data_IF_514008295689
#
_entry.id   IF_514008295689
#
_cell.length_a   1.000
_cell.length_b   1.000
_cell.length_c   1.000
_cell.angle_alpha   90.00
_cell.angle_beta   90.00
_cell.angle_gamma   90.00
#
_symmetry.space_group_name_H-M   'P 1'
#
loop_
_entity.id
_entity.type
_entity.pdbx_description
1 polymer ?
#
# COMPACT_ATOMS: atom_id res chain seq x y z
N UNK A 1 14.21 -5.47 32.43
CA UNK A 1 14.08 -5.72 31.05
C UNK A 1 12.99 -6.25 31.25
N UNK A 2 11.72 -5.52 30.77
CA UNK A 2 10.74 -6.42 30.23
C UNK A 2 10.86 -7.65 28.74
N UNK A 3 10.12 -8.82 29.26
CA UNK A 3 10.21 -9.69 28.17
C UNK A 3 9.01 -9.87 27.39
N UNK A 4 7.85 -9.16 27.39
CA UNK A 4 6.69 -9.14 26.90
C UNK A 4 6.09 -7.71 26.86
N UNK A 5 5.44 -7.10 26.50
CA UNK A 5 4.44 -6.07 25.99
C UNK A 5 3.50 -6.29 27.00
N UNK A 6 2.33 -5.64 27.79
CA UNK A 6 1.09 -5.80 28.69
C UNK A 6 -0.16 -5.40 27.50
N UNK A 7 -1.00 -5.92 28.16
CA UNK A 7 -2.09 -5.86 26.92
C UNK A 7 -2.42 -4.79 26.50
N UNK A 8 -2.37 -3.66 27.01
CA UNK A 8 -2.73 -2.37 26.97
C UNK A 8 -1.72 -1.66 25.74
N UNK A 9 -0.49 -2.04 25.90
CA UNK A 9 0.73 -1.96 25.13
C UNK A 9 0.29 -2.64 24.15
N UNK A 10 -0.12 -3.91 23.70
CA UNK A 10 -0.31 -4.21 22.73
C UNK A 10 -1.19 -3.86 21.88
N UNK A 11 -2.85 -3.74 22.66
CA UNK A 11 -3.27 -2.40 21.65
C UNK A 11 -2.76 -1.21 21.17
N UNK A 12 -2.04 -0.66 21.97
CA UNK A 12 -1.27 0.48 21.61
C UNK A 12 -0.44 0.60 20.37
N UNK A 13 0.13 -0.59 20.18
CA UNK A 13 1.42 -0.56 19.14
C UNK A 13 -0.04 -1.43 17.85
N UNK A 14 -0.51 -1.94 18.60
CA UNK A 14 -1.54 -2.30 17.20
C UNK A 14 -2.64 -1.68 16.73
N UNK A 15 -3.02 -0.50 17.44
CA UNK A 15 -3.73 0.77 17.05
C UNK A 15 -2.83 1.80 16.37
N UNK A 16 -1.42 1.88 17.02
CA UNK A 16 -0.23 2.78 16.13
C UNK A 16 -0.40 1.63 14.56
N UNK A 17 -0.08 1.19 14.46
CA UNK A 17 0.09 -0.08 13.29
C UNK A 17 -1.02 0.13 12.63
N UNK A 18 -2.36 -0.07 12.67
CA UNK A 18 -3.44 0.49 11.88
C UNK A 18 -3.53 1.73 11.71
N UNK A 19 -3.23 2.56 12.67
CA UNK A 19 -3.17 4.15 12.33
C UNK A 19 -1.89 4.96 11.12
N UNK A 20 -0.98 4.02 10.93
CA UNK A 20 0.47 4.16 9.78
C UNK A 20 -0.19 3.41 8.32
N UNK A 21 -0.91 2.05 8.71
CA UNK A 21 -1.21 1.60 7.35
C UNK A 21 -2.70 1.97 6.85
N UNK A 22 -3.76 2.10 7.61
CA UNK A 22 -4.78 2.90 6.80
C UNK A 22 -5.13 4.21 6.27
N UNK A 23 -5.19 4.25 5.06
CA UNK A 23 -4.82 5.20 4.08
C UNK A 23 -5.85 5.42 3.54
N UNK A 24 -6.06 6.35 2.30
CA UNK A 24 -7.32 6.54 1.31
C UNK A 24 -7.47 5.41 0.65
N UNK A 25 -6.14 4.30 0.34
CA UNK A 25 -5.89 3.43 -0.47
C UNK A 25 -7.12 2.20 -0.34
N UNK A 26 -6.85 1.68 1.32
CA UNK A 26 -7.28 0.93 2.07
C UNK A 26 -9.32 1.15 1.89
N UNK A 27 -9.81 2.46 1.59
CA UNK A 27 -10.86 2.52 1.69
C UNK A 27 -11.42 2.62 0.04
N UNK A 28 -10.74 2.96 -0.64
CA UNK A 28 -11.37 3.59 -2.21
C UNK A 28 -10.91 1.76 -2.98
N UNK A 29 -10.09 1.57 -2.46
CA UNK A 29 -9.36 0.16 -3.40
C UNK A 29 -10.78 -1.21 -3.24
N UNK A 30 -11.04 -1.66 -1.68
CA UNK A 30 -11.96 -2.45 -1.23
C UNK A 30 -13.51 -2.06 -1.91
N UNK A 31 -13.92 -1.11 -1.63
CA UNK A 31 -14.84 -0.40 -2.22
C UNK A 31 -15.08 -0.57 -3.54
N UNK A 32 -14.18 -0.47 -4.09
CA UNK A 32 -14.23 -0.50 -6.10
C UNK A 32 -14.11 -2.01 -6.27
N UNK A 33 -13.49 -2.79 -6.06
CA UNK A 33 -13.10 -4.34 -5.90
C UNK A 33 -14.75 -5.09 -5.61
N UNK A 34 -15.51 -5.07 -5.26
CA UNK A 34 -16.63 -4.92 -4.50
C UNK A 34 -17.52 -4.67 -5.66
N UNK A 35 -17.41 -3.46 -6.34
CA UNK A 35 -18.29 -3.19 -7.02
C UNK A 35 -18.22 -4.10 -8.04
N UNK A 36 -16.71 -4.08 -8.91
CA UNK A 36 -16.60 -5.12 -9.70
C UNK A 36 -16.59 -6.52 -10.10
N UNK A 37 -16.30 -6.82 -8.59
CA UNK A 37 -15.94 -8.46 -8.44
C UNK A 37 -17.71 -9.11 -8.81
N UNK A 38 -18.66 -8.94 -7.43
CA UNK A 38 -20.17 -8.99 -7.84
C UNK A 38 -19.81 -10.39 -7.30
N UNK A 39 -20.69 -11.65 -7.79
CA UNK A 39 -20.72 -12.59 -7.18
C UNK A 39 -19.84 -13.50 -7.35
N UNK A 40 -18.58 -13.17 -7.82
CA UNK A 40 -17.36 -13.72 -7.55
C UNK A 40 -16.37 -12.72 -6.11
N UNK A 41 -16.98 -12.20 -5.62
CA UNK A 41 -16.47 -11.64 -4.20
C UNK A 41 -15.43 -11.84 -3.30
N UNK A 42 -16.27 -13.05 -2.80
CA UNK A 42 -15.20 -14.10 -1.83
C UNK A 42 -13.62 -14.39 -1.97
N UNK A 43 -13.72 -14.79 -3.46
CA UNK A 43 -12.57 -14.92 -4.04
C UNK A 43 -11.35 -13.91 -4.41
N UNK A 44 -11.99 -12.88 -4.82
CA UNK A 44 -11.52 -11.33 -4.91
C UNK A 44 -10.93 -11.17 -3.19
N UNK A 45 -12.04 -11.01 -2.36
CA UNK A 45 -11.70 -10.70 -1.36
C UNK A 45 -10.07 -11.65 -0.32
N UNK A 46 -10.19 -12.91 -0.69
CA UNK A 46 -9.28 -13.68 -0.52
C UNK A 46 -8.10 -13.28 -1.19
N UNK A 47 -7.91 -12.93 -2.15
CA UNK A 47 -6.86 -12.29 -3.00
C UNK A 47 -6.06 -10.89 -2.50
N UNK A 48 -7.30 -10.03 -1.82
CA UNK A 48 -7.01 -8.66 -1.97
C UNK A 48 -6.04 -8.96 -0.15
N UNK A 49 -7.03 -9.29 0.86
CA UNK A 49 -6.59 -9.88 2.08
C UNK A 49 -5.43 -10.08 2.08
N UNK A 50 -4.79 -11.34 0.93
CA UNK A 50 -3.18 -11.78 1.53
C UNK A 50 -2.66 -10.54 0.54
N UNK A 51 -2.81 -9.68 0.34
CA UNK A 51 -1.55 -8.88 -0.49
C UNK A 51 -1.32 -7.52 0.14
N UNK A 52 -2.75 -7.18 0.82
CA UNK A 52 -3.11 -5.96 1.15
C UNK A 52 -3.52 -5.88 2.94
N UNK A 53 -3.35 -6.95 3.63
CA UNK A 53 -2.94 -7.37 4.49
C UNK A 53 -1.97 -8.22 5.02
N UNK A 54 -2.33 -9.73 4.48
CA UNK A 54 -1.16 -10.71 5.09
C UNK A 54 0.40 -9.85 4.74
N UNK A 55 0.60 -9.43 3.16
CA UNK A 55 2.15 -9.35 3.12
C UNK A 55 2.27 -7.79 4.29
N UNK A 56 1.60 -6.89 3.93
CA UNK A 56 2.27 -6.01 5.39
C UNK A 56 2.76 -6.08 6.71
N UNK A 57 1.82 -7.65 6.99
CA UNK A 57 2.27 -7.99 8.49
C UNK A 57 3.42 -8.56 8.36
N UNK A 58 3.75 -9.44 6.78
CA UNK A 58 5.42 -9.85 7.08
C UNK A 58 5.89 -9.16 6.73
N UNK A 59 5.63 -8.02 5.74
CA UNK A 59 7.02 -7.25 6.07
C UNK A 59 7.40 -6.34 7.52
N UNK A 60 6.99 -5.89 8.03
CA UNK A 60 7.02 -5.59 9.58
C UNK A 60 7.76 -6.44 10.21
N UNK A 61 7.16 -7.72 10.05
CA UNK A 61 7.96 -9.15 11.02
C UNK A 61 9.49 -9.21 10.15
N UNK A 62 9.34 -9.32 8.81
CA UNK A 62 10.73 -9.26 8.52
C UNK A 62 12.22 -8.32 8.81
N UNK A 63 11.15 -6.66 9.07
CA UNK A 63 12.11 -6.28 9.69
C UNK A 63 12.46 -6.49 10.98
N UNK A 64 12.05 -6.75 12.10
CA UNK A 64 12.22 -7.27 13.21
C UNK A 64 12.79 -8.70 13.40
N UNK A 65 12.76 -9.27 12.54
CA UNK A 65 13.04 -11.18 12.61
C UNK A 65 14.53 -10.73 11.67
N UNK A 66 14.84 -10.27 10.74
CA UNK A 66 15.84 -10.13 10.24
C UNK A 66 17.23 -9.01 10.72
N UNK A 67 16.63 -8.68 12.48
CA UNK A 67 17.25 -7.21 12.93
C UNK A 67 17.76 -5.97 12.11
N UNK A 68 17.23 -5.73 11.14
CA UNK A 68 17.72 -4.90 10.29
C UNK A 68 16.94 -3.13 11.03
N UNK A 69 17.80 -2.20 10.83
CA UNK A 69 17.55 -0.78 11.38
C UNK A 69 16.43 -0.12 10.12
N UNK A 70 16.18 -0.72 9.46
CA UNK A 70 15.54 0.04 8.27
C UNK A 70 15.28 -0.59 7.03
N UNK A 71 14.49 -0.39 5.93
CA UNK A 71 14.72 -0.76 4.11
C UNK A 71 15.94 -0.63 3.42
N UNK A 72 16.76 0.34 4.15
CA UNK A 72 18.46 0.36 3.67
C UNK A 72 18.86 -0.46 4.05
N UNK A 73 18.90 -0.86 4.75
CA UNK A 73 20.00 -2.22 5.64
C UNK A 73 19.40 -3.63 5.39
N UNK A 74 18.32 -3.82 5.79
CA UNK A 74 17.40 -4.92 4.90
C UNK A 74 17.99 -5.22 3.17
N UNK A 75 17.61 -4.07 2.80
CA UNK A 75 18.06 -4.49 1.39
C UNK A 75 19.73 -4.50 0.61
N UNK A 76 20.64 -4.07 1.92
CA UNK A 76 21.91 -3.82 2.30
C UNK A 76 22.82 -5.10 1.98
N UNK A 77 21.62 -6.67 2.04
CA UNK A 77 22.26 -7.78 2.09
C UNK A 77 21.96 -7.86 1.02
N UNK A 78 21.75 -7.90 0.02
CA UNK A 78 21.98 -7.35 -1.63
C UNK A 78 22.62 -7.30 -2.05
N UNK A 79 23.28 -5.98 -1.92
CA UNK A 79 24.40 -4.56 -2.57
C UNK A 79 23.90 -3.32 -1.63
N UNK A 80 24.74 -2.75 -1.64
CA UNK A 80 24.76 -1.17 -1.49
C UNK A 80 24.18 -0.31 -2.73
N UNK A 81 24.40 -0.68 -3.57
CA UNK A 81 23.47 0.09 -4.82
C UNK A 81 22.17 -0.69 -4.93
N UNK A 82 22.11 -1.77 -5.13
CA UNK A 82 20.81 -2.12 -4.82
C UNK A 82 19.96 -1.69 -3.37
N UNK A 83 20.44 -1.36 -2.42
CA UNK A 83 19.64 -0.56 -1.40
C UNK A 83 19.50 0.65 -1.82
N UNK A 84 19.99 1.43 -2.24
CA UNK A 84 20.23 2.90 -3.02
C UNK A 84 18.79 2.87 -3.34
N UNK A 85 19.13 2.36 -4.86
CA UNK A 85 17.74 2.29 -5.59
C UNK A 85 16.68 1.92 -5.21
N UNK A 86 16.22 0.96 -4.54
CA UNK A 86 15.34 0.04 -3.56
C UNK A 86 14.29 1.11 -2.99
N UNK A 87 15.51 1.61 -1.87
CA UNK A 87 14.68 2.58 -0.83
C UNK A 87 14.32 3.78 -1.64
N UNK A 88 15.49 4.30 -2.54
CA UNK A 88 14.66 5.54 -3.06
C UNK A 88 13.75 5.34 -4.16
N UNK A 89 12.80 4.10 -4.70
CA UNK A 89 12.29 3.75 -5.46
C UNK A 89 10.99 4.00 -4.96
N UNK A 90 11.29 3.09 -3.59
CA UNK A 90 9.76 2.65 -2.69
C UNK A 90 9.25 4.08 -1.85
N UNK A 91 10.57 4.72 -1.46
CA UNK A 91 10.07 5.89 -0.94
C UNK A 91 9.39 7.18 -1.60
N UNK A 92 9.68 6.79 -3.17
CA UNK A 92 9.40 7.75 -3.79
C UNK A 92 7.97 7.48 -4.69
N UNK A 93 7.75 5.94 -4.48
CA UNK A 93 6.27 5.72 -4.99
C UNK A 93 5.58 5.49 -3.84
N UNK A 94 5.49 5.21 -2.69
CA UNK A 94 4.77 5.75 -1.39
C UNK A 94 5.06 7.20 -1.06
N UNK A 95 5.49 8.07 -1.03
CA UNK A 95 5.76 9.44 -1.33
C UNK A 95 5.42 10.31 -2.23
N UNK A 96 6.16 10.85 -3.34
CA UNK A 96 5.59 12.22 -4.19
C UNK A 96 5.42 11.98 -5.06
N UNK A 97 5.31 10.58 -5.45
CA UNK A 97 4.78 10.26 -7.19
C UNK A 97 3.57 9.57 -6.75
N UNK A 98 3.16 8.82 -6.13
CA UNK A 98 1.69 8.30 -6.21
C UNK A 98 0.84 8.19 -4.66
N UNK A 99 1.70 7.71 -4.01
CA UNK A 99 0.11 7.91 -2.53
C UNK A 99 0.04 9.34 -1.58
N UNK A 100 0.91 10.16 -1.74
CA UNK A 100 1.11 12.12 -1.20
C UNK A 100 -0.35 12.53 -2.37
N UNK A 101 -0.06 12.38 -3.44
CA UNK A 101 -0.89 13.06 -4.48
C UNK A 101 -2.32 11.90 -4.54
N UNK A 102 -2.58 11.10 -4.06
CA UNK A 102 -3.57 10.51 -4.04
C UNK A 102 -4.03 10.75 -3.10
N UNK A 103 -3.61 11.10 -1.61
CA UNK A 103 -4.27 11.74 -0.45
C UNK A 103 -5.21 13.11 -1.11
N UNK A 104 -4.67 13.47 -1.86
CA UNK A 104 -5.28 15.08 -1.94
C UNK A 104 -6.22 14.86 -3.19
N UNK A 105 -6.74 14.01 -4.12
CA UNK A 105 -7.10 13.53 -5.55
C UNK A 105 -8.13 12.68 -4.40
N UNK A 106 -8.02 11.65 -3.76
CA UNK A 106 -8.87 11.09 -3.25
C UNK A 106 -9.98 12.27 -2.62
N UNK A 107 -9.34 13.13 -1.64
CA UNK A 107 -9.77 13.89 -0.85
C UNK A 107 -10.82 14.83 -1.70
N UNK A 108 -10.43 15.18 -2.87
CA UNK A 108 -11.36 15.95 -3.97
C UNK A 108 -12.30 15.00 -4.24
N UNK A 109 -12.20 13.94 -4.83
CA UNK A 109 -13.08 12.91 -5.53
C UNK A 109 -14.24 12.50 -4.78
N UNK A 110 -13.84 12.28 -3.40
CA UNK A 110 -15.19 12.23 -2.40
C UNK A 110 -15.79 12.89 -1.70
N UNK A 111 -15.54 13.94 -1.70
CA UNK A 111 -15.78 15.39 -1.26
C UNK A 111 -16.45 16.37 -2.57
N UNK A 112 -15.49 17.59 -2.69
CA UNK A 112 -15.81 18.46 -3.51
C UNK A 112 -16.33 18.14 -4.71
N UNK A 113 -15.50 17.26 -5.11
CA UNK A 113 -15.67 16.68 -6.70
C UNK A 113 -17.47 16.42 -6.94
N UNK A 114 -18.25 15.77 -6.00
CA UNK A 114 -19.72 15.10 -6.07
C UNK A 114 -20.39 16.74 -6.02
N UNK A 115 -20.17 17.63 -5.49
CA UNK A 115 -20.94 18.70 -5.63
C UNK A 115 -20.81 19.99 -5.87
N UNK A 116 -19.97 19.99 -7.29
CA UNK A 116 -19.51 20.69 -8.41
C UNK A 116 -20.76 20.58 -9.30
N UNK A 117 -20.75 21.78 -9.67
CA UNK A 117 -21.78 21.72 -10.99
C UNK A 117 -21.03 21.01 -12.32
N UNK A 118 -21.69 20.18 -13.09
CA UNK A 118 -21.57 19.19 -14.18
C UNK A 118 -20.90 20.31 -15.39
N UNK A 119 -21.16 20.94 -15.07
CA UNK A 119 -20.78 22.71 -16.12
C UNK A 119 -19.18 23.28 -15.72
N UNK A 120 -18.82 23.14 -14.89
CA UNK A 120 -17.83 23.79 -13.81
C UNK A 120 -16.16 22.80 -14.58
N UNK A 121 -15.35 23.75 -14.49
CA UNK A 121 -14.26 23.49 -14.86
C UNK A 121 -13.50 22.45 -14.00
N UNK A 122 -13.79 21.33 -13.65
CA UNK A 122 -13.03 20.05 -12.85
C UNK A 122 -11.45 20.45 -12.17
N UNK A 123 -10.78 21.00 -13.54
CA UNK A 123 -9.25 20.98 -13.63
C UNK A 123 -9.24 22.16 -12.10
N UNK A 124 -9.35 23.60 -12.63
CA UNK A 124 -9.63 24.44 -11.78
C UNK A 124 -9.59 24.29 -10.27
N UNK A 125 -11.07 23.48 -9.67
CA UNK A 125 -11.31 23.09 -8.56
C UNK A 125 -10.54 21.99 -7.75
N UNK A 126 -9.75 21.45 -8.89
CA UNK A 126 -8.82 20.48 -8.24
C UNK A 126 -7.58 20.86 -7.81
N UNK A 127 -7.29 22.11 -8.64
CA UNK A 127 -5.68 22.63 -8.79
C UNK A 127 -6.10 23.73 -7.49
N UNK A 128 -6.94 24.22 -7.06
CA UNK A 128 -7.33 25.28 -5.62
C UNK A 128 -7.35 24.32 -5.01
N UNK A 129 -7.74 23.09 -4.43
CA UNK A 129 -7.84 22.26 -3.38
C UNK A 129 -6.73 21.92 -3.34
N UNK A 130 -5.95 21.71 -4.32
CA UNK A 130 -4.64 20.66 -3.85
C UNK A 130 -3.63 21.39 -3.15
N UNK A 131 -3.91 22.62 -3.96
CA UNK A 131 -3.24 23.40 -3.54
C UNK A 131 -3.31 24.28 -1.67
N UNK A 132 -4.49 24.60 -1.45
CA UNK A 132 -4.97 24.39 -0.07
C UNK A 132 -4.78 22.93 0.78
N UNK A 133 -4.71 21.78 0.31
CA UNK A 133 -4.43 20.40 0.36
C UNK A 133 -2.91 20.34 1.23
N UNK A 134 -1.99 21.16 0.18
CA UNK A 134 -0.60 20.57 -0.34
C UNK A 134 0.49 21.71 0.81
N UNK A 135 -0.75 22.85 0.69
CA UNK A 135 0.09 23.85 1.86
C UNK A 135 -0.08 23.47 3.05
N UNK A 136 -1.75 23.11 3.64
CA UNK A 136 -1.72 22.36 5.05
C UNK A 136 -0.86 21.53 5.07
N UNK A 137 -1.04 20.39 4.61
CA UNK A 137 0.23 19.38 4.28
C UNK A 137 1.88 19.63 4.90
N UNK A 138 2.38 20.63 4.00
CA UNK A 138 3.38 21.40 4.53
C UNK A 138 3.63 21.86 5.60
N UNK A 139 2.57 22.62 5.74
CA UNK A 139 2.88 23.68 7.34
C UNK A 139 2.75 22.66 8.59
N UNK A 140 2.13 21.29 8.25
CA UNK A 140 2.30 20.95 9.46
C UNK A 140 3.27 19.80 9.36
N UNK A 141 3.88 19.16 8.37
CA UNK A 141 5.31 18.65 8.42
C UNK A 141 6.29 19.25 8.37
N UNK A 142 6.69 20.87 8.36
CA UNK A 142 7.33 21.44 8.48
C UNK A 142 7.13 21.73 10.43
N UNK A 143 6.04 21.52 10.62
CA UNK A 143 5.91 21.81 12.63
C UNK A 143 5.43 20.74 12.89
N UNK A 144 6.43 19.19 13.35
CA UNK A 144 5.97 18.25 14.12
C UNK A 144 5.30 18.46 15.45
N UNK A 145 4.41 19.06 15.24
CA UNK A 145 3.91 18.83 17.14
C UNK A 145 2.77 18.05 17.54
N UNK A 146 2.18 18.55 18.54
CA UNK A 146 0.73 17.71 19.39
C UNK A 146 0.21 17.96 18.40
N UNK A 147 -0.57 18.50 17.68
CA UNK A 147 -1.38 18.59 16.36
C UNK A 147 -1.79 17.24 15.56
N UNK A 148 -0.65 16.82 15.39
CA UNK A 148 -1.09 15.34 14.59
C UNK A 148 -1.54 14.15 15.29
N UNK A 149 -1.06 14.14 16.70
CA UNK A 149 -0.99 13.31 17.96
C UNK A 149 -2.88 13.77 18.21
N UNK A 150 -3.37 14.61 17.99
CA UNK A 150 -4.45 15.06 18.56
C UNK A 150 -5.72 14.42 17.10
N UNK A 151 -4.97 15.33 16.58
CA UNK A 151 -5.71 14.76 14.92
C UNK A 151 -6.10 12.90 14.76
N UNK A 152 -5.26 12.58 14.79
CA UNK A 152 -5.17 11.38 14.68
C UNK A 152 -5.59 10.57 15.95
N UNK A 153 -6.02 11.23 17.34
CA UNK A 153 -6.20 10.91 18.17
C UNK A 153 -8.38 10.74 18.46
N UNK A 154 -8.52 11.91 17.89
CA UNK A 154 -9.85 12.24 17.76
C UNK A 154 -10.41 11.57 16.45
N UNK A 155 -9.53 12.34 15.10
CA UNK A 155 -9.95 12.02 13.67
C UNK A 155 -10.73 10.85 13.61
N UNK A 156 -9.65 9.69 13.68
CA UNK A 156 -9.32 8.12 13.37
C UNK A 156 -10.46 7.38 14.13
N UNK A 157 -10.84 7.54 14.81
CA UNK A 157 -12.20 6.90 16.10
C UNK A 157 -13.32 7.36 15.01
N UNK A 158 -13.72 8.78 14.97
CA UNK A 158 -14.60 9.06 14.68
C UNK A 158 -14.85 9.01 12.99
N UNK A 159 -13.75 8.73 11.88
CA UNK A 159 -13.70 7.98 11.14
C UNK A 159 -14.93 6.62 10.91
N UNK A 160 -13.68 5.94 11.71
CA UNK A 160 -14.09 4.83 11.91
C UNK A 160 -15.55 4.41 12.32
N UNK A 161 -15.93 5.18 13.31
CA UNK A 161 -17.03 5.05 13.80
C UNK A 161 -18.38 5.94 12.47
N UNK A 162 -17.85 6.47 11.62
CA UNK A 162 -19.00 7.17 10.42
C UNK A 162 -18.94 5.91 9.67
N UNK A 163 -17.67 5.16 9.08
CA UNK A 163 -17.92 4.41 7.68
C UNK A 163 -18.23 2.87 9.01
N UNK A 164 -17.98 2.50 9.51
CA UNK A 164 -19.11 1.86 10.57
C UNK A 164 -20.69 1.90 10.53
N UNK A 165 -20.84 2.92 10.93
CA UNK A 165 -22.74 2.96 10.22
C UNK A 165 -22.88 2.97 8.74
N UNK A 166 -22.15 3.45 8.01
CA UNK A 166 -22.36 3.80 6.44
C UNK A 166 -22.43 2.15 5.92
N UNK A 167 -21.00 1.54 6.34
CA UNK A 167 -21.15 0.05 5.90
C UNK A 167 -22.60 -1.09 6.27
N UNK A 168 -22.65 -0.55 8.14
CA UNK A 168 -23.96 -1.70 8.41
C UNK A 168 -25.04 -0.91 8.04
N UNK A 169 -25.81 0.24 7.60
CA UNK A 169 -26.84 1.06 6.99
C UNK A 169 -26.99 -0.24 5.09
N UNK A 170 -25.86 -0.08 4.88
CA UNK A 170 -25.93 -0.48 3.41
C UNK A 170 -25.98 -1.94 3.71
N UNK A 171 -25.47 -2.97 4.30
CA UNK A 171 -25.62 -4.27 4.80
C UNK A 171 -27.01 -4.73 5.18
N UNK A 172 -27.43 -3.32 6.11
CA UNK A 172 -28.98 -3.92 6.49
C UNK A 172 -30.08 -3.79 5.03
N UNK A 173 -29.63 -2.77 4.61
CA UNK A 173 -30.49 -2.23 3.45
C UNK A 173 -29.84 -2.58 1.83
N UNK A 174 -29.89 -3.93 1.39
CA UNK A 174 -28.58 -4.10 0.21
C UNK A 174 -29.81 -3.51 -0.76
N UNK A 175 -28.67 -3.29 -1.61
CA UNK A 175 -29.48 -2.96 -3.13
C UNK A 175 -29.79 -4.14 -3.91
N UNK A 176 -28.61 -5.09 -3.79
CA UNK A 176 -28.98 -6.24 -4.04
C UNK A 176 -28.18 -7.15 -3.34
N UNK A 177 -28.68 -8.75 -3.80
CA UNK A 177 -27.95 -9.44 -2.64
C UNK A 177 -26.71 -10.25 -3.51
N UNK A 178 -26.01 -10.75 -3.14
CA UNK A 178 -24.46 -10.85 -3.36
C UNK A 178 -24.29 -11.94 -4.73
N UNK A 179 -25.53 -12.53 -4.95
CA UNK A 179 -25.21 -13.33 -5.79
C UNK A 179 -26.12 -13.15 -7.06
N UNK A 180 -26.26 -11.99 -6.93
CA UNK A 180 -27.60 -11.18 -8.08
C UNK A 180 -26.44 -10.21 -8.99
N UNK A 181 -25.47 -10.24 -8.93
CA UNK A 181 -24.50 -8.90 -9.21
C UNK A 181 -23.39 -9.72 -10.39
N UNK A 182 -23.38 -9.52 -11.45
CA UNK A 182 -22.94 -10.12 -12.01
C UNK A 182 -20.89 -9.37 -11.71
N UNK A 183 -20.28 -10.48 -11.80
CA UNK A 183 -18.81 -9.85 -12.31
C UNK A 183 -18.15 -9.09 -13.39
N UNK A 184 -17.62 -7.83 -13.34
CA UNK A 184 -17.07 -7.34 -14.19
C UNK A 184 -15.87 -7.41 -14.39
N UNK A 185 -14.94 -7.48 -15.56
CA UNK A 185 -13.36 -7.40 -16.13
C UNK A 185 -13.08 -8.32 -15.65
N UNK A 186 -11.57 -8.71 -15.35
CA UNK A 186 -11.15 -9.49 -14.95
C UNK A 186 -11.38 -10.55 -13.54
N UNK A 187 -12.70 -9.93 -12.77
CA UNK A 187 -12.97 -10.49 -11.81
C UNK A 187 -14.25 -11.55 -12.45
N UNK A 188 -14.43 -11.80 -13.81
CA UNK A 188 -15.14 -12.59 -14.07
C UNK A 188 -14.86 -14.33 -14.74
N UNK A 189 -13.22 -13.94 -14.79
CA UNK A 189 -12.32 -15.10 -14.88
C UNK A 189 -11.54 -15.28 -13.78
N UNK A 190 -10.78 -14.40 -13.50
CA UNK A 190 -10.09 -14.56 -12.40
C UNK A 190 -9.97 -13.98 -11.28
N UNK A 191 -11.29 -14.32 -10.20
CA UNK A 191 -11.08 -13.07 -9.31
C UNK A 191 -9.96 -13.12 -8.30
N UNK A 192 -9.66 -14.29 -7.90
CA UNK A 192 -8.98 -14.77 -6.70
C UNK A 192 -7.23 -13.56 -7.04
N UNK A 193 -6.92 -13.76 -8.56
CA UNK A 193 -5.48 -13.38 -8.82
C UNK A 193 -6.12 -11.59 -9.25
N UNK A 194 -6.88 -11.48 -9.80
CA UNK A 194 -7.21 -10.05 -10.13
C UNK A 194 -7.57 -9.05 -8.51
N UNK A 195 -8.09 -9.87 -7.51
CA UNK A 195 -8.17 -9.00 -6.07
C UNK A 195 -6.66 -9.17 -5.41
N UNK A 196 -6.06 -10.07 -5.76
CA UNK A 196 -4.48 -10.05 -4.91
C UNK A 196 -3.75 -9.22 -5.92
N UNK A 197 -3.69 -8.59 -6.99
CA UNK A 197 -2.87 -7.58 -7.59
C UNK A 197 -3.55 -6.95 -7.24
N UNK A 198 -5.06 -6.24 -7.34
CA UNK A 198 -6.04 -5.03 -7.09
C UNK A 198 -5.08 -5.03 -4.84
N UNK A 199 -4.86 -5.33 -4.27
CA UNK A 199 -4.52 -5.40 -3.21
C UNK A 199 -2.73 -4.20 -3.09
N UNK A 200 -2.64 -4.96 -4.29
CA UNK A 200 -0.61 -3.81 -4.79
C UNK A 200 -1.43 -2.33 -4.47
N UNK A 201 -2.24 -1.90 -5.10
CA UNK A 201 -3.11 -0.17 -5.20
C UNK A 201 -2.60 -0.24 -4.19
N UNK A 202 -3.26 -0.70 -3.20
CA UNK A 202 -2.85 0.21 -1.45
C UNK A 202 -1.41 0.23 -0.64
N UNK A 203 -0.44 0.23 -1.62
CA UNK A 203 0.55 0.18 -1.19
C UNK A 203 1.18 -0.17 0.46
N UNK A 204 0.63 -1.12 0.91
CA UNK A 204 0.61 -1.24 2.76
C UNK A 204 1.50 -2.56 2.53
N UNK A 205 2.21 -3.32 1.65
CA UNK A 205 3.07 -4.00 1.61
C UNK A 205 4.69 -3.42 1.50
N UNK A 206 4.76 -1.98 0.55
CA UNK A 206 5.82 -1.12 0.55
C UNK A 206 5.62 -0.31 1.77
N UNK A 207 4.77 0.07 2.40
CA UNK A 207 4.76 1.10 3.57
C UNK A 207 5.06 0.25 4.65
N UNK A 208 4.83 -1.19 5.18
CA UNK A 208 5.51 -2.27 6.30
C UNK A 208 6.87 -1.76 6.25
N UNK A 209 7.52 -1.48 4.92
CA UNK A 209 9.25 -1.94 4.55
C UNK A 209 9.56 -0.56 5.02
N UNK A 210 8.82 0.70 4.75
CA UNK A 210 8.99 1.68 4.77
C UNK A 210 8.67 2.52 6.55
N UNK A 211 7.89 2.04 6.86
CA UNK A 211 7.80 2.32 8.42
C UNK A 211 7.79 1.18 9.15
N UNK A 212 7.89 -0.01 9.23
CA UNK A 212 7.90 -0.91 9.78
C UNK A 212 8.82 -0.75 11.08
N UNK A 213 10.09 0.04 10.95
CA UNK A 213 10.74 0.24 11.40
C UNK A 213 10.30 0.71 13.48
N UNK A 214 9.73 2.15 12.91
CA UNK A 214 8.99 2.67 13.12
C UNK A 214 8.64 2.27 14.82
N UNK A 215 7.97 1.30 14.38
CA UNK A 215 6.87 0.04 15.14
C UNK A 215 8.13 -0.64 16.00
N UNK A 216 9.05 -1.24 15.49
CA UNK A 216 10.29 -1.74 16.29
C UNK A 216 10.76 -0.87 17.11
N UNK A 217 11.17 0.64 16.86
CA UNK A 217 11.37 1.41 18.15
C UNK A 217 10.43 1.84 19.19
N UNK A 218 9.50 1.79 19.10
CA UNK A 218 8.05 1.92 19.92
C UNK A 218 8.34 0.62 20.69
N UNK A 219 8.52 -0.67 20.64
CA UNK A 219 8.25 -1.69 21.36
C UNK A 219 9.71 -1.53 21.87
N UNK A 220 10.70 -1.28 21.45
CA UNK A 220 12.31 -1.36 22.28
C UNK A 220 11.47 0.70 23.15
N UNK A 221 11.21 1.03 22.93
CA UNK A 221 10.97 2.52 23.61
C UNK A 221 10.27 2.09 25.08
N UNK A 222 8.82 0.82 25.05
CA UNK A 222 8.60 0.12 25.75
C UNK A 222 9.28 -0.52 26.86
N UNK A 223 10.82 -1.44 26.36
CA UNK A 223 11.38 -1.62 27.70
C UNK A 223 11.70 -2.92 26.77
N UNK A 224 10.97 -3.51 26.22
CA UNK A 224 11.36 -4.70 25.26
C UNK A 224 12.80 -4.86 24.35
N UNK A 225 13.57 -5.14 25.02
CA UNK A 225 14.89 -4.54 24.01
C UNK A 225 15.81 -6.31 23.02
N UNK A 226 15.02 -7.48 24.26
CA UNK A 226 15.50 -8.75 23.62
C UNK A 226 15.02 -8.81 21.86
N UNK A 227 16.20 -8.69 20.65
CA UNK A 227 15.31 -9.03 19.49
C UNK A 227 14.43 -9.78 18.96
N UNK A 228 14.77 -11.21 20.00
CA UNK A 228 13.49 -12.08 19.67
C UNK A 228 12.05 -11.78 20.28
N UNK A 229 12.27 -10.81 21.50
CA UNK A 229 10.82 -10.33 22.07
C UNK A 229 10.37 -9.42 21.30
N UNK A 230 11.09 -8.97 20.90
CA UNK A 230 10.45 -7.20 19.72
C UNK A 230 10.35 -7.93 18.52
N UNK A 231 10.72 -8.78 17.89
CA UNK A 231 10.25 -9.59 16.81
C UNK A 231 8.86 -9.80 17.26
N UNK A 232 9.02 -10.97 18.41
CA UNK A 232 7.39 -11.72 18.72
C UNK A 232 6.32 -10.64 18.97
N UNK A 233 6.98 -9.43 19.36
CA UNK A 233 5.56 -8.54 20.11
C UNK A 233 5.09 -7.69 18.81
N UNK A 234 6.16 -7.38 17.91
CA UNK A 234 5.76 -7.11 16.47
C UNK A 234 4.81 -8.00 15.61
N UNK A 235 5.21 -8.85 15.51
CA UNK A 235 4.15 -10.09 14.88
C UNK A 235 3.17 -10.09 15.73
N UNK A 236 2.76 -9.99 17.48
CA UNK A 236 1.64 -10.44 18.04
C UNK A 236 0.62 -8.81 17.80
N UNK A 237 0.92 -8.14 18.05
CA UNK A 237 0.64 -6.56 17.58
C UNK A 237 0.53 -6.65 15.88
N UNK A 238 1.14 -6.63 15.71
CA UNK A 238 0.51 -6.74 13.84
C UNK A 238 -0.65 -7.76 13.28
N UNK A 239 -0.59 -9.08 14.19
CA UNK A 239 -2.03 -9.96 13.59
C UNK A 239 -3.47 -9.35 14.40
N UNK A 240 -3.57 -8.60 15.46
CA UNK A 240 -4.41 -7.60 15.89
C UNK A 240 -4.66 -6.37 14.54
N UNK A 241 -3.63 -5.62 14.75
CA UNK A 241 -4.29 -4.43 13.68
C UNK A 241 -4.77 -5.24 12.28
N UNK A 242 -3.85 -6.28 11.57
CA UNK A 242 -4.73 -7.35 10.54
C UNK A 242 -5.74 -7.45 10.72
N UNK A 243 -6.27 -8.25 11.36
CA UNK A 243 -7.30 -8.61 11.62
C UNK A 243 -8.52 -7.44 11.70
N UNK A 244 -8.11 -6.54 11.91
CA UNK A 244 -8.99 -5.00 12.05
C UNK A 244 -8.93 -4.87 10.61
N UNK A 245 -8.33 -4.64 10.02
CA UNK A 245 -8.04 -4.46 8.64
C UNK A 245 -8.62 -5.29 7.50
N UNK A 246 -8.85 -6.50 7.75
CA UNK A 246 -9.30 -7.61 6.93
C UNK A 246 -10.73 -7.39 7.63
N UNK A 247 -11.44 -7.35 8.63
CA UNK A 247 -12.58 -7.14 9.05
C UNK A 247 -13.20 -5.62 7.97
N UNK A 248 -12.21 -4.53 8.50
CA UNK A 248 -13.12 -3.66 7.44
C UNK A 248 -13.30 -3.72 6.03
N UNK A 249 -11.82 -4.07 5.37
CA UNK A 249 -11.88 -4.53 4.05
C UNK A 249 -12.84 -5.40 3.43
N UNK A 250 -12.96 -6.82 4.47
CA UNK A 250 -14.48 -6.99 3.98
C UNK A 250 -16.03 -6.63 3.87
N UNK A 251 -15.70 -5.78 4.99
CA UNK A 251 -17.15 -5.04 5.30
C UNK A 251 -17.92 -3.85 3.98
N UNK A 252 -15.87 -2.80 3.79
CA UNK A 252 -15.95 -2.01 2.89
C UNK A 252 -16.57 -3.16 1.68
N UNK A 253 -16.15 -4.05 1.30
CA UNK A 253 -16.12 -4.68 0.16
C UNK A 253 -17.67 -5.08 -0.32
N UNK A 254 -18.43 -5.70 0.83
CA UNK A 254 -19.60 -5.99 0.51
C UNK A 254 -20.51 -4.98 0.65
N UNK A 255 -20.36 -4.19 1.41
CA UNK A 255 -20.70 -2.93 1.01
C UNK A 255 -20.97 -1.89 -0.47
N UNK A 256 -19.48 -2.16 -1.23
CA UNK A 256 -19.72 -2.20 -2.35
C UNK A 256 -19.87 -2.78 -3.31
N UNK A 257 -20.25 -4.69 -3.61
CA UNK A 257 -21.36 -5.42 -4.19
C UNK A 257 -22.71 -5.20 -3.96
N UNK A 258 -23.10 -4.64 -2.57
CA UNK A 258 -24.67 -4.58 -2.32
C UNK A 258 -25.01 -3.20 -3.14
N UNK A 259 -24.37 -2.94 -3.51
CA UNK A 259 -24.34 -1.22 -3.88
C UNK A 259 -24.73 -1.34 -4.54
N UNK A 260 -24.37 -2.01 -5.93
CA UNK A 260 -24.89 -2.55 -7.57
C UNK A 260 -25.79 -2.69 -7.80
N UNK A 261 -26.73 -2.82 -6.96
CA UNK A 261 -28.44 -2.90 -6.95
C UNK A 261 -29.02 -1.51 -7.20
N UNK A 262 -28.53 -0.34 -6.99
CA UNK A 262 -28.99 0.62 -7.07
C UNK A 262 -28.16 2.15 -7.98
N UNK A 263 -26.94 1.73 -7.59
CA UNK A 263 -25.93 2.38 -8.38
C UNK A 263 -25.19 1.60 -9.46
N UNK A 264 -24.53 1.86 -10.39
CA UNK A 264 -23.93 1.72 -11.78
C UNK A 264 -22.37 0.95 -10.75
N UNK A 265 -21.54 0.74 -11.60
CA UNK A 265 -19.75 0.65 -11.09
C UNK A 265 -19.04 1.76 -11.61
N UNK A 266 -18.48 2.10 -10.54
CA UNK A 266 -18.20 3.30 -10.72
C UNK A 266 -16.40 3.78 -11.45
N UNK A 267 -15.89 4.35 -11.40
CA UNK A 267 -14.60 4.97 -12.38
C UNK A 267 -13.17 4.26 -11.56
N UNK A 268 -13.85 4.68 -10.26
CA UNK A 268 -12.91 4.36 -8.90
C UNK A 268 -13.45 4.33 -8.01
N UNK A 269 -12.96 4.00 -6.90
CA UNK A 269 -13.54 3.60 -5.42
C UNK A 269 -13.97 4.91 -4.95
N UNK A 270 -13.29 5.83 -5.08
CA UNK A 270 -13.05 7.44 -4.65
C UNK A 270 -15.41 8.20 -5.39
N UNK A 271 -15.25 7.64 -6.23
CA UNK A 271 -16.62 8.05 -6.55
C UNK A 271 -17.46 7.18 -5.80
N UNK A 272 -17.30 5.54 -5.84
CA UNK A 272 -18.21 4.51 -5.47
C UNK A 272 -18.66 5.05 -4.23
N UNK A 273 -17.75 5.50 -3.05
CA UNK A 273 -18.04 5.75 -1.91
C UNK A 273 -18.33 6.56 -1.21
N UNK A 274 -18.25 7.67 -1.83
CA UNK A 274 -19.18 8.92 -2.44
C UNK A 274 -20.39 9.06 -2.68
N UNK A 275 -20.78 7.51 -4.02
CA UNK A 275 -22.02 7.47 -4.13
C UNK A 275 -22.81 6.60 -3.10
N UNK A 276 -22.52 5.98 -2.51
CA UNK A 276 -22.97 5.22 -1.44
C UNK A 276 -23.36 5.68 -0.18
N UNK A 277 -22.07 6.60 0.44
CA UNK A 277 -22.72 7.83 1.13
C UNK A 277 -23.76 8.88 1.24
N UNK A 278 -23.72 8.83 -0.24
CA UNK A 278 -25.04 9.72 -0.58
C UNK A 278 -26.31 9.30 -0.71
N UNK A 279 -26.13 7.87 -1.28
CA UNK A 279 -27.56 7.33 -1.52
C UNK A 279 -28.31 7.27 -0.27
N UNK A 280 -27.26 6.52 0.39
CA UNK A 280 -27.94 5.77 1.79
C UNK A 280 -27.68 6.59 3.15
N UNK A 281 -26.88 7.48 3.18
CA UNK A 281 -26.95 8.43 4.37
C UNK A 281 -27.41 10.35 3.95
N UNK A 282 -27.88 10.17 2.31
CA UNK A 282 -28.07 11.81 1.84
C UNK A 282 -26.74 12.63 2.08
N UNK A 283 -27.37 13.71 1.63
CA UNK A 283 -26.15 14.79 1.67
C UNK A 283 -25.66 15.13 2.99
N UNK A 284 -26.29 14.70 4.00
CA UNK A 284 -25.10 15.10 4.96
C UNK A 284 -24.10 14.03 5.56
N UNK A 285 -24.50 12.61 4.76
CA UNK A 285 -23.23 11.45 5.00
C UNK A 285 -22.49 11.65 3.89
N UNK A 286 -22.76 12.24 2.96
CA UNK A 286 -21.69 12.91 2.13
C UNK A 286 -20.72 13.76 2.56
N UNK A 287 -21.16 14.77 2.97
CA UNK A 287 -20.30 15.50 4.01
C UNK A 287 -19.66 15.31 5.28
N UNK A 288 -20.02 14.58 5.68
CA UNK A 288 -19.05 14.11 7.05
C UNK A 288 -18.55 12.89 6.32
N UNK A 289 -18.45 12.26 5.43
CA UNK A 289 -17.09 11.23 4.73
C UNK A 289 -16.40 12.18 4.54
N UNK A 290 -16.66 13.18 3.68
CA UNK A 290 -15.51 14.33 2.83
C UNK A 290 -14.65 15.09 3.93
N UNK A 291 -15.40 15.28 4.70
CA UNK A 291 -14.32 16.25 5.91
C UNK A 291 -13.41 15.07 6.48
N UNK A 292 -13.90 13.68 6.60
CA UNK A 292 -13.36 12.70 7.54
C UNK A 292 -12.46 12.31 6.50
N UNK A 293 -12.56 11.59 5.25
CA UNK A 293 -11.99 11.28 4.53
C UNK A 293 -10.85 12.59 3.88
N UNK A 294 -10.80 13.54 3.96
CA UNK A 294 -10.15 14.77 3.54
C UNK A 294 -8.61 14.89 4.86
N UNK A 295 -9.76 14.62 6.31
CA UNK A 295 -8.64 14.66 7.30
C UNK A 295 -7.67 13.54 7.68
N UNK A 296 -8.13 12.56 7.39
CA UNK A 296 -7.18 11.35 7.43
C UNK A 296 -6.36 11.29 6.11
N UNK A 297 -6.19 11.52 5.13
CA UNK A 297 -5.79 12.01 3.86
C UNK A 297 -4.74 12.93 4.38
N UNK A 298 -5.39 14.09 4.45
CA UNK A 298 -4.20 15.49 5.21
C UNK A 298 -2.93 14.73 6.12
N UNK A 299 -3.83 14.05 7.52
CA UNK A 299 -2.87 12.64 8.38
C UNK A 299 -1.85 12.43 7.36
N UNK A 300 -2.00 11.47 6.66
CA UNK A 300 -1.04 10.48 5.52
C UNK A 300 -0.35 11.53 5.09
N UNK A 301 -0.69 12.47 4.35
CA UNK A 301 -0.27 13.11 3.73
C UNK A 301 1.53 13.80 4.27
N UNK A 302 1.10 14.20 5.50
CA UNK A 302 2.22 14.82 6.86
C UNK A 302 2.82 13.74 6.69
N UNK A 303 2.47 12.37 7.89
CA UNK A 303 3.57 11.58 7.47
C UNK A 303 4.42 11.08 6.39
N UNK A 304 4.21 10.59 5.32
CA UNK A 304 4.71 10.44 4.17
C UNK A 304 5.73 11.83 4.08
N UNK A 305 4.83 12.94 3.95
CA UNK A 305 5.90 13.91 3.43
C UNK A 305 7.65 14.02 4.56
N UNK A 306 7.26 13.84 5.59
CA UNK A 306 7.70 13.61 7.09
C UNK A 306 9.14 12.47 6.75
N UNK A 307 8.41 11.35 6.89
CA UNK A 307 9.14 10.21 6.74
C UNK A 307 10.02 9.64 5.27
N UNK A 308 9.47 10.25 3.92
CA UNK A 308 10.27 10.56 3.05
C UNK A 308 11.08 11.77 3.51
N UNK A 309 11.08 12.79 3.74
CA UNK A 309 12.24 13.68 3.86
C UNK A 309 13.28 13.70 5.03
N UNK A 310 13.24 12.70 6.47
CA UNK A 310 14.10 12.32 6.79
C UNK A 310 14.94 11.09 6.03
N UNK A 311 13.99 10.28 5.58
CA UNK A 311 14.90 9.05 5.16
C UNK A 311 15.59 9.66 3.71
N UNK A 312 15.51 10.44 3.21
CA UNK A 312 16.12 11.23 1.97
C UNK A 312 17.77 12.05 2.70
N UNK A 313 17.15 12.66 3.79
CA UNK A 313 18.22 13.46 4.65
C UNK A 313 19.16 12.69 5.13
N UNK A 314 19.03 10.97 5.25
CA UNK A 314 19.92 10.35 5.84
C UNK A 314 20.48 9.77 4.84
N UNK A 315 19.92 9.23 3.74
CA UNK A 315 20.63 8.60 3.07
C UNK A 315 21.61 9.37 1.93
N UNK A 316 21.01 10.94 1.91
CA UNK A 316 21.87 11.62 0.99
C UNK A 316 22.62 12.83 2.43
N UNK A 317 23.87 12.44 3.33
CA UNK A 317 23.86 13.40 3.93
C UNK A 317 24.31 15.02 3.43
N UNK A 318 25.27 15.27 2.31
CA UNK A 318 25.39 16.24 1.56
C UNK A 318 24.72 16.99 1.04
N UNK A 319 23.24 16.13 0.58
CA UNK A 319 22.20 16.80 0.20
C UNK A 319 21.16 17.66 1.21
N UNK A 320 20.23 18.32 0.25
CA UNK A 320 19.09 19.12 0.93
C UNK A 320 18.80 18.24 2.25
N UNK A 321 18.52 19.63 3.15
CA UNK A 321 17.97 19.57 4.15
C UNK A 321 16.59 19.07 4.18
N UNK A 322 16.17 18.50 5.36
CA UNK A 322 15.07 17.97 5.61
C UNK A 322 13.66 19.16 5.51
N UNK A 323 13.79 20.27 5.68
CA UNK A 323 12.77 21.33 5.00
C UNK A 323 12.89 21.23 3.48
N UNK A 324 13.80 21.58 3.30
CA UNK A 324 13.94 21.43 1.76
C UNK A 324 13.51 20.14 1.13
N UNK A 325 13.92 18.64 1.82
CA UNK A 325 13.19 17.59 1.27
C UNK A 325 11.29 17.70 1.10
N UNK A 326 10.96 18.42 2.48
CA UNK A 326 9.73 18.62 2.59
C UNK A 326 8.62 19.19 1.66
N UNK A 327 9.47 20.64 1.32
CA UNK A 327 8.76 21.21 0.06
C UNK A 327 9.41 20.56 -1.23
N UNK A 328 10.22 19.98 -1.54
CA UNK A 328 10.50 19.45 -2.79
C UNK A 328 9.32 18.21 -3.03
N UNK A 329 9.32 17.34 -2.31
CA UNK A 329 8.23 16.71 -2.02
C UNK A 329 6.65 16.72 -2.22
N UNK A 330 6.38 17.99 -1.56
CA UNK A 330 5.11 18.34 -1.69
C UNK A 330 4.73 18.97 -2.89
N UNK A 331 5.62 19.83 -3.58
CA UNK A 331 5.35 20.63 -4.89
C UNK A 331 5.62 19.39 -5.66
N UNK A 332 6.51 18.28 -5.74
CA UNK A 332 5.85 17.18 -7.03
C UNK A 332 4.59 16.71 -6.90
N UNK A 333 4.37 16.30 -5.34
CA UNK A 333 2.95 16.08 -5.31
C UNK A 333 1.81 16.77 -5.65
N UNK A 334 2.04 17.69 -5.65
CA UNK A 334 0.55 19.10 -5.80
C UNK A 334 0.85 19.11 -7.19
N UNK A 335 1.78 18.73 -8.07
CA UNK A 335 2.25 18.73 -9.27
C UNK A 335 0.99 18.10 -9.94
N UNK A 336 1.26 16.19 -9.44
CA UNK A 336 0.82 14.80 -9.79
C UNK A 336 -0.67 15.02 -9.74
N UNK A 337 -0.57 15.35 -8.07
CA UNK A 337 -2.25 15.36 -8.29
C UNK A 337 -3.36 16.30 -8.88
N UNK A 338 -2.71 17.29 -9.67
CA UNK A 338 -3.49 17.54 -10.59
C UNK A 338 -3.93 16.81 -11.98
N UNK A 339 -3.23 16.05 -12.07
CA UNK A 339 -3.54 14.38 -13.05
C UNK A 339 -4.80 13.91 -12.68
N UNK A 340 -5.63 14.06 -11.35
CA UNK A 340 -6.64 13.46 -11.02
C UNK A 340 -6.58 11.99 -10.70
N UNK A 341 -7.13 11.52 -10.21
CA UNK A 341 -7.14 10.16 -9.27
C UNK A 341 -7.24 9.06 -10.25
N UNK A 342 -7.81 8.92 -11.26
CA UNK A 342 -8.36 7.50 -12.35
C UNK A 342 -6.70 7.80 -12.58
N UNK A 343 -5.98 8.83 -13.01
CA UNK A 343 -4.81 8.81 -13.79
C UNK A 343 -3.68 8.89 -12.66
N UNK A 344 -3.60 9.16 -11.75
CA UNK A 344 -2.37 8.37 -10.67
C UNK A 344 -2.32 7.01 -10.26
N UNK A 345 -3.91 6.58 -10.35
CA UNK A 345 -3.60 4.86 -10.16
C UNK A 345 -3.31 4.56 -11.39
N UNK A 346 -3.84 4.54 -12.50
CA UNK A 346 -3.25 4.03 -14.18
C UNK A 346 -1.52 4.02 -14.05
N UNK A 347 -0.86 5.40 -13.61
CA UNK A 347 0.64 5.33 -14.05
C UNK A 347 1.36 4.73 -12.54
N UNK A 348 0.24 4.52 -11.24
CA UNK A 348 1.17 3.90 -10.43
C UNK A 348 0.93 2.61 -10.63
N UNK A 349 0.23 1.94 -11.34
CA UNK A 349 0.34 0.52 -11.53
C UNK A 349 1.95 -0.22 -12.39
N UNK A 350 2.12 -0.04 -12.86
CA UNK A 350 3.79 -0.68 -13.66
C UNK A 350 4.64 -0.27 -12.48
N UNK A 351 4.56 1.08 -11.42
CA UNK A 351 5.71 0.85 -10.76
C UNK A 351 5.42 -0.27 -9.37
N UNK A 352 3.97 -0.53 -9.39
CA UNK A 352 3.86 -1.12 -8.06
C UNK A 352 4.18 -2.88 -8.88
N UNK A 353 3.92 -3.02 -10.05
CA UNK A 353 3.99 -4.77 -10.46
C UNK A 353 5.40 -4.67 -10.50
N UNK A 354 6.57 -3.96 -10.81
CA UNK A 354 7.95 -3.83 -10.24
C UNK A 354 8.49 -3.86 -9.34
N UNK A 355 7.61 -2.89 -8.13
CA UNK A 355 8.25 -2.96 -6.86
C UNK A 355 7.71 -4.15 -5.83
N UNK A 356 6.40 -4.84 -6.09
CA UNK A 356 5.67 -5.65 -5.02
C UNK A 356 6.71 -7.03 -5.25
N UNK A 357 7.15 -7.60 -6.38
CA UNK A 357 7.85 -8.95 -6.99
C UNK A 357 9.17 -8.74 -5.99
N UNK A 358 9.67 -7.58 -5.88
CA UNK A 358 10.76 -7.38 -5.01
C UNK A 358 10.80 -7.23 -3.80
N UNK A 359 9.86 -6.45 -3.32
CA UNK A 359 9.38 -6.44 -1.78
C UNK A 359 9.15 -7.85 -1.29
N UNK A 360 8.10 -8.38 -2.19
CA UNK A 360 8.23 -9.86 -1.52
C UNK A 360 8.94 -10.76 -1.27
N UNK A 361 9.98 -10.90 -2.78
CA UNK A 361 11.59 -11.11 -2.45
C UNK A 361 12.18 -11.05 -1.31
N UNK A 362 12.46 -9.97 -0.72
CA UNK A 362 12.87 -9.77 -0.08
C UNK A 362 12.61 -9.65 1.51
N UNK A 363 11.06 -9.99 1.43
CA UNK A 363 10.69 -9.90 2.84
C UNK A 363 10.24 -11.62 2.82
N UNK A 364 10.21 -12.56 1.98
CA UNK A 364 10.46 -14.17 2.06
C UNK A 364 11.93 -14.28 2.17
N UNK A 365 13.22 -13.63 1.84
CA UNK A 365 14.53 -13.66 2.40
C UNK A 365 14.73 -13.25 3.95
N UNK A 366 13.85 -12.31 3.85
CA UNK A 366 14.22 -12.07 5.70
C UNK A 366 13.67 -12.90 6.52
N UNK A 367 12.98 -13.45 6.20
CA UNK A 367 11.61 -14.32 7.24
C UNK A 367 12.63 -15.50 7.17
N UNK A 368 13.08 -15.88 6.01
CA UNK A 368 13.56 -17.50 6.02
C UNK A 368 15.53 -17.78 6.24
N UNK A 369 15.94 -15.98 6.33
CA UNK A 369 17.22 -15.69 6.34
C UNK A 369 17.71 -16.70 7.40
N UNK A 370 17.60 -17.19 8.23
CA UNK A 370 18.04 -18.23 9.44
C UNK A 370 18.57 -18.96 8.83
N UNK A 371 17.57 -19.83 7.80
CA UNK A 371 18.02 -21.34 7.25
C UNK A 371 19.57 -21.49 6.05
N UNK A 372 19.59 -20.27 5.46
CA UNK A 372 20.91 -20.21 5.13
C UNK A 372 21.59 -18.81 5.76
N UNK A 373 21.94 -18.45 6.94
CA UNK A 373 22.83 -17.64 7.84
C UNK A 373 22.60 -16.39 6.52
N UNK A 374 21.33 -16.12 6.48
CA UNK A 374 21.79 -14.22 5.29
C UNK A 374 22.93 -14.32 4.68
N UNK A 375 22.51 -15.35 3.69
CA UNK A 375 23.98 -15.44 2.68
C UNK A 375 23.75 -14.68 1.68
N UNK A 376 24.62 -13.86 1.20
CA UNK A 376 24.57 -12.79 0.22
C UNK A 376 24.23 -13.20 -0.90
N UNK A 377 24.80 -14.41 -1.23
CA UNK A 377 24.85 -15.50 -2.54
C UNK A 377 23.16 -15.33 -2.57
N UNK A 378 22.68 -16.04 -1.72
CA UNK A 378 21.44 -16.41 -1.94
C UNK A 378 20.34 -15.58 -2.15
N UNK A 379 20.35 -13.54 -1.57
CA UNK A 379 20.10 -12.50 -2.01
C UNK A 379 20.70 -12.28 -3.11
N UNK A 380 21.43 -12.06 -3.83
CA UNK A 380 22.13 -11.78 -4.63
C UNK A 380 21.21 -12.54 -6.30
N UNK A 381 21.43 -13.73 -5.99
CA UNK A 381 20.93 -14.64 -7.14
C UNK A 381 19.17 -14.04 -6.57
N UNK A 382 18.69 -14.32 -6.24
CA UNK A 382 16.91 -14.26 -6.20
C UNK A 382 16.20 -13.11 -6.69
N UNK A 383 17.32 -11.95 -5.48
CA UNK A 383 16.95 -10.57 -6.35
C UNK A 383 16.92 -10.14 -7.58
N UNK A 384 17.70 -10.51 -8.52
CA UNK A 384 18.88 -10.69 -9.47
C UNK A 384 17.56 -11.39 -10.87
N UNK A 385 16.89 -12.73 -10.14
CA UNK A 385 15.96 -13.19 -11.36
C UNK A 385 14.62 -12.28 -11.22
N UNK A 386 14.70 -12.08 -9.61
CA UNK A 386 13.61 -11.23 -9.36
C UNK A 386 13.51 -10.39 -10.22
N UNK A 387 14.34 -9.21 -10.26
CA UNK A 387 14.45 -7.81 -10.84
C UNK A 387 13.84 -7.97 -12.43
N UNK A 388 14.77 -9.26 -13.17
CA UNK A 388 14.32 -9.57 -14.44
C UNK A 388 12.88 -9.75 -14.68
N UNK A 389 12.49 -10.34 -14.16
CA UNK A 389 11.30 -10.49 -14.58
C UNK A 389 9.76 -9.24 -13.83
N UNK A 390 10.43 -8.58 -13.08
CA UNK A 390 9.98 -7.46 -12.65
C UNK A 390 9.85 -6.50 -13.52
N UNK A 391 10.80 -6.20 -14.37
CA UNK A 391 10.87 -5.69 -15.80
C UNK A 391 9.70 -5.79 -16.37
N UNK A 392 9.60 -7.21 -16.75
CA UNK A 392 8.82 -8.07 -17.82
C UNK A 392 7.22 -7.20 -17.19
N UNK A 393 6.97 -7.82 -15.97
CA UNK A 393 5.46 -7.30 -15.30
C UNK A 393 5.21 -5.89 -15.02
N UNK A 394 6.29 -5.15 -15.12
CA UNK A 394 5.99 -3.34 -15.33
C UNK A 394 5.85 -2.79 -16.84
N UNK A 395 6.50 -3.52 -18.34
CA UNK A 395 6.35 -3.32 -19.13
C UNK A 395 4.89 -3.68 -19.61
N UNK A 396 4.61 -5.24 -19.15
CA UNK A 396 3.10 -5.09 -19.81
C UNK A 396 1.96 -4.32 -18.98
N UNK A 397 2.11 -3.61 -17.78
CA UNK A 397 1.21 -3.10 -17.11
C UNK A 397 1.37 -1.59 -17.75
N UNK A 398 1.94 -1.03 -18.35
CA UNK A 398 1.94 0.39 -18.79
C UNK A 398 0.82 0.48 -19.63
N UNK A 399 0.78 1.81 -19.53
CA UNK A 399 -0.29 2.63 -20.35
C UNK A 399 -0.65 2.09 -21.76
N UNK A 400 -1.64 2.11 -22.38
CA UNK A 400 -1.72 1.17 -23.96
C UNK A 400 -0.89 2.45 -24.62
N UNK A 401 -0.89 3.69 -24.34
CA UNK A 401 0.16 4.79 -25.54
C UNK A 401 1.43 4.21 -25.41
N UNK A 402 1.90 3.97 -24.49
CA UNK A 402 3.51 3.60 -24.25
C UNK A 402 3.62 2.53 -24.64
N UNK A 403 2.96 1.10 -23.87
CA UNK A 403 2.94 -0.08 -24.38
C UNK A 403 2.93 -0.17 -26.19
N UNK A 404 2.56 0.51 -26.32
CA UNK A 404 2.18 0.50 -28.15
C UNK A 404 2.99 1.07 -28.89
N UNK A 405 3.93 1.69 -27.98
CA UNK A 405 5.18 2.54 -28.17
C UNK A 405 6.34 1.31 -28.73
N UNK A 406 6.56 0.58 -27.63
CA UNK A 406 7.30 0.14 -27.33
C UNK A 406 7.52 -1.38 -27.93
N UNK A 407 6.22 -1.42 -28.88
CA UNK A 407 5.73 -2.57 -29.29
C UNK A 407 5.39 -3.87 -28.40
N UNK A 408 5.13 -3.78 -27.18
CA UNK A 408 4.80 -4.45 -26.13
C UNK A 408 4.24 -5.84 -26.21
N UNK A 409 3.30 -5.68 -27.10
CA UNK A 409 2.35 -7.15 -27.30
C UNK A 409 3.53 -8.30 -27.97
N UNK A 410 4.74 -8.27 -28.35
CA UNK A 410 5.67 -9.17 -28.98
C UNK A 410 6.25 -9.30 -27.28
N UNK A 411 6.31 -8.35 -26.46
CA UNK A 411 7.14 -8.26 -25.28
C UNK A 411 6.01 -9.39 -24.63
N UNK A 412 4.87 -9.34 -24.79
CA UNK A 412 3.81 -9.58 -23.63
C UNK A 412 3.73 -11.10 -24.03
N UNK A 413 3.52 -11.42 -25.71
CA UNK A 413 3.18 -13.08 -26.45
C UNK A 413 4.35 -13.55 -25.89
N UNK A 414 5.97 -13.40 -25.44
CA UNK A 414 7.39 -13.62 -25.45
C UNK A 414 6.63 -13.96 -23.84
N UNK A 415 6.36 -13.16 -23.02
CA UNK A 415 6.26 -13.52 -21.52
C UNK A 415 4.79 -15.03 -21.55
N UNK A 416 4.10 -14.78 -21.88
CA UNK A 416 2.82 -15.79 -22.02
C UNK A 416 3.32 -17.45 -22.19
N UNK A 417 4.13 -16.78 -23.20
CA UNK A 417 5.20 -18.68 -23.82
C UNK A 417 6.21 -19.05 -22.95
N UNK A 418 6.85 -17.89 -22.13
CA UNK A 418 7.83 -18.75 -21.43
C UNK A 418 8.07 -18.12 -19.94
N UNK A 419 7.06 -17.71 -19.36
CA UNK A 419 7.03 -17.10 -17.88
C UNK A 419 5.53 -17.83 -17.64
N UNK A 420 5.56 -18.69 -17.00
CA UNK A 420 4.46 -19.52 -16.20
C UNK A 420 3.90 -18.39 -15.16
N UNK A 421 2.68 -18.28 -15.15
CA UNK A 421 2.10 -17.18 -14.77
C UNK A 421 1.67 -16.04 -14.79
N UNK A 422 2.64 -15.32 -16.02
CA UNK A 422 2.58 -14.50 -16.67
C UNK A 422 1.31 -13.87 -17.06
N UNK A 423 0.26 -14.38 -17.64
CA UNK A 423 -1.29 -13.99 -17.61
C UNK A 423 -2.12 -13.80 -16.37
N UNK A 424 -1.36 -14.28 -15.27
CA UNK A 424 -1.95 -13.83 -14.12
C UNK A 424 -1.58 -12.46 -13.28
N UNK A 425 -0.12 -12.11 -13.71
CA UNK A 425 0.67 -10.95 -13.48
C UNK A 425 1.32 -11.24 -12.64
N UNK A 426 1.94 -12.65 -12.27
CA UNK A 426 2.65 -13.74 -11.77
C UNK A 426 3.50 -13.71 -12.70
N UNK A 427 4.25 -13.57 -13.72
CA UNK A 427 5.70 -13.84 -14.26
C UNK A 427 6.24 -13.64 -13.31
N UNK A 428 6.86 -13.13 -12.06
CA UNK A 428 7.85 -12.62 -11.15
C UNK A 428 8.31 -14.29 -10.66
N UNK A 429 7.32 -15.16 -10.48
CA UNK A 429 7.27 -15.82 -9.04
C UNK A 429 8.09 -17.20 -9.21
N UNK A 430 8.01 -17.85 -10.47
CA UNK A 430 8.44 -18.83 -10.94
C UNK A 430 10.70 -18.34 -11.40
N UNK A 431 10.74 -17.28 -11.65
CA UNK A 431 12.10 -16.65 -11.84
C UNK A 431 12.99 -16.29 -10.75
N UNK A 432 11.83 -15.79 -9.45
CA UNK A 432 12.21 -15.70 -8.55
C UNK A 432 12.68 -16.76 -7.50
N UNK A 433 11.79 -17.79 -7.99
CA UNK A 433 11.77 -19.56 -7.14
C UNK A 433 13.31 -20.18 -7.60
N UNK A 434 13.57 -20.10 -8.89
CA UNK A 434 15.13 -20.53 -9.53
C UNK A 434 15.91 -20.13 -9.21
N UNK A 435 16.13 -18.39 -8.89
CA UNK A 435 16.95 -17.81 -8.45
C UNK A 435 17.19 -17.86 -6.72
N UNK A 436 16.25 -18.62 -5.90
CA UNK A 436 16.95 -18.84 -4.50
C UNK A 436 17.29 -20.30 -4.64
N UNK A 437 16.84 -21.05 -5.50
CA UNK A 437 17.17 -22.43 -5.68
C UNK A 437 18.45 -22.26 -6.32
N UNK A 438 19.03 -22.04 -7.08
CA UNK A 438 20.28 -21.20 -7.48
C UNK A 438 21.43 -21.00 -6.28
N UNK A 439 20.99 -20.06 -6.00
CA UNK A 439 21.33 -19.20 -4.97
C UNK A 439 21.89 -20.47 -3.43
N UNK A 440 20.62 -21.08 -3.23
CA UNK A 440 20.61 -22.27 -1.98
C UNK A 440 21.58 -23.37 -2.56
N UNK A 441 21.63 -23.84 -3.56
CA UNK A 441 22.29 -24.77 -4.08
C UNK A 441 23.96 -24.00 -3.91
N UNK A 442 24.24 -22.69 -4.24
CA UNK A 442 26.06 -22.28 -4.46
C UNK A 442 26.23 -22.05 -2.53
N UNK A 443 24.97 -21.79 -2.12
CA UNK A 443 25.74 -21.35 -0.23
C UNK A 443 26.15 -22.92 0.23
N UNK A 444 24.95 -24.14 0.13
CA UNK A 444 25.40 -25.30 0.36
C UNK A 444 26.47 -25.79 -0.28
N UNK A 445 26.58 -25.73 -1.38
CA UNK A 445 27.97 -26.23 -2.22
C UNK A 445 29.30 -26.20 -1.43
N UNK A 446 29.71 -24.14 -1.22
CA UNK A 446 30.66 -23.86 -0.91
C UNK A 446 30.72 -23.93 0.74
N UNK A 447 30.00 -24.05 1.73
CA UNK A 447 29.68 -25.06 3.32
C UNK A 447 30.44 -26.18 2.49
N UNK A 448 30.29 -27.41 2.39
CA UNK A 448 30.83 -28.30 1.88
C UNK A 448 32.22 -28.29 1.13
N UNK A 449 32.87 -27.33 0.77
CA UNK A 449 34.03 -26.76 0.40
C UNK A 449 34.98 -26.07 1.20
N UNK A 450 34.35 -26.13 2.82
CA UNK A 450 35.01 -25.28 3.61
C UNK A 450 35.34 -26.29 5.25
N UNK A 451 34.52 -27.57 4.70
CA UNK A 451 34.64 -28.18 6.03
C UNK A 451 35.30 -29.83 5.35
N UNK A 452 35.34 -29.70 4.29
CA UNK A 452 36.78 -30.62 3.43
C UNK A 452 38.35 -29.69 3.46
#
# INVERSE_FOLDING_TARGET
MKHKLSAKEYIYVASMLFGLFFGAGNLIFPVHLGQMAGSNVWLAILGLLITGVGLPLLGVAALGISRSTGLFDLSSKVSRPYAMFFTCALYLTIGPFFAIPRCATTSFTVGLEQVLPQDGNTTIYLLLFSVAFFAAALFFALRPGKILTWVGKILTPCFLVFLAILVVVVLVTPGASVAEVAPLGGYADQPFFTGFLEGYNTMDALASLAFGIIVVQVIRDLGVEEPSAVAGSTVRAGIFSCLFMALIYIAVTLAGTQSRGVLEASENGGTALAQIAQHYLGTAGLFILAATVTLACLKTAVGLITSCAETFTALFPKGPKYRTWAVIFSLISLLLANLGLNAIIAYSLPVLMFLYPLSIALIALALLGKFFGHDRTVYCWTMGFTLIAAIYDFIVALPESVFNAINGEAIKAFGAAYLPFAKLGLGWVCPTLAGAAIGLILHFARGKKARA
#
